data_IF_194289477836
#
_entry.id   IF_194289477836
#
_cell.length_a   1.000
_cell.length_b   1.000
_cell.length_c   1.000
_cell.angle_alpha   90.00
_cell.angle_beta   90.00
_cell.angle_gamma   90.00
#
_symmetry.space_group_name_H-M   'P 1'
#
loop_
_entity.id
_entity.type
_entity.pdbx_description
1 polymer ?
#
# COMPACT_ATOMS: atom_id res chain seq x y z
N UNK A 1 19.90 -8.71 -1.37
CA UNK A 1 19.35 -7.19 -1.53
C UNK A 1 19.07 -6.87 -2.62
N UNK A 2 18.29 -6.65 -2.93
CA UNK A 2 17.55 -5.79 -4.22
C UNK A 2 17.80 -4.07 -3.83
N UNK A 3 18.82 -3.65 -5.02
CA UNK A 3 19.26 -2.31 -5.14
C UNK A 3 18.20 -1.07 -4.93
N UNK A 4 18.18 -0.81 -4.40
CA UNK A 4 17.00 -0.18 -3.90
C UNK A 4 16.60 1.32 -4.81
N UNK A 5 17.92 1.22 -5.21
CA UNK A 5 18.12 2.24 -6.80
C UNK A 5 17.33 1.56 -8.34
N UNK A 6 17.28 0.72 -8.30
CA UNK A 6 16.31 -0.32 -9.54
C UNK A 6 15.09 -0.06 -8.88
N UNK A 7 14.53 -0.46 -8.03
CA UNK A 7 13.20 -0.46 -7.38
C UNK A 7 12.83 0.96 -7.45
N UNK A 8 13.64 1.64 -7.21
CA UNK A 8 13.05 3.38 -7.84
C UNK A 8 12.66 3.73 -9.10
N UNK A 9 13.68 3.12 -9.78
CA UNK A 9 13.91 3.16 -11.30
C UNK A 9 12.92 2.93 -11.97
N UNK A 10 12.45 1.45 -11.44
CA UNK A 10 11.48 0.70 -12.19
C UNK A 10 9.86 1.66 -12.26
N UNK A 11 9.91 1.79 -10.08
CA UNK A 11 8.66 2.64 -9.80
C UNK A 11 8.11 3.95 -10.86
N UNK A 12 9.59 4.91 -10.76
CA UNK A 12 9.64 5.92 -12.05
C UNK A 12 9.03 5.54 -13.20
N UNK A 13 9.64 4.26 -14.53
CA UNK A 13 9.64 4.07 -15.53
C UNK A 13 8.08 3.17 -15.56
N UNK A 14 7.10 2.90 -14.37
CA UNK A 14 6.03 2.48 -14.25
C UNK A 14 5.11 3.72 -13.86
N UNK A 15 5.29 4.38 -13.27
CA UNK A 15 4.57 6.15 -13.29
C UNK A 15 4.77 6.42 -14.48
N UNK A 16 5.73 6.67 -15.41
CA UNK A 16 5.96 7.40 -16.88
C UNK A 16 5.06 6.72 -17.36
N UNK A 17 4.75 5.78 -17.57
CA UNK A 17 4.05 5.32 -18.67
C UNK A 17 2.53 5.20 -18.25
N UNK A 18 1.92 4.69 -17.05
CA UNK A 18 0.68 5.50 -16.49
C UNK A 18 0.15 6.72 -16.69
N UNK A 19 1.04 8.21 -16.19
CA UNK A 19 0.26 8.89 -16.30
C UNK A 19 0.58 9.95 -17.91
N UNK A 20 1.16 8.90 -18.56
CA UNK A 20 1.39 9.17 -20.15
C UNK A 20 2.56 10.38 -20.78
N UNK A 21 3.33 10.36 -19.81
CA UNK A 21 4.64 11.29 -19.88
C UNK A 21 5.02 11.02 -20.97
N UNK A 22 5.84 12.46 -21.39
CA UNK A 22 6.70 12.58 -22.70
C UNK A 22 8.25 12.22 -22.04
N UNK A 23 8.27 11.16 -21.22
CA UNK A 23 9.77 11.49 -21.03
C UNK A 23 10.54 10.58 -21.92
N UNK A 24 11.70 10.94 -22.13
CA UNK A 24 12.45 9.70 -23.40
C UNK A 24 13.02 9.13 -22.55
N UNK A 25 12.72 7.04 -22.42
CA UNK A 25 13.07 5.91 -21.82
C UNK A 25 15.01 6.45 -21.48
N UNK A 26 15.36 6.18 -22.55
CA UNK A 26 17.05 6.58 -22.59
C UNK A 26 17.75 7.47 -21.65
N UNK A 27 17.03 8.73 -21.48
CA UNK A 27 17.21 9.64 -20.77
C UNK A 27 16.80 9.77 -19.00
N UNK A 28 16.49 8.18 -18.84
CA UNK A 28 16.14 8.40 -17.31
C UNK A 28 17.02 8.08 -16.67
N UNK A 29 17.56 8.53 -15.64
CA UNK A 29 19.04 8.77 -14.76
C UNK A 29 18.31 8.84 -13.43
N UNK A 30 19.35 7.98 -12.63
CA UNK A 30 19.28 7.99 -10.75
C UNK A 30 20.09 9.30 -10.85
N UNK A 31 19.57 9.80 -9.59
CA UNK A 31 20.93 10.76 -8.79
C UNK A 31 20.58 10.48 -7.48
N UNK A 32 22.11 11.29 -6.90
CA UNK A 32 21.88 11.20 -5.27
C UNK A 32 21.92 12.66 -4.83
N UNK A 33 21.76 12.68 -3.31
CA UNK A 33 21.21 13.67 -2.51
C UNK A 33 22.99 14.58 -3.01
N UNK A 34 22.64 15.89 -3.24
CA UNK A 34 21.64 16.69 -2.88
C UNK A 34 20.37 16.79 -4.43
N UNK A 35 20.87 16.40 -4.93
CA UNK A 35 19.72 16.37 -6.11
C UNK A 35 18.58 15.22 -5.88
N UNK A 36 17.32 15.69 -6.81
CA UNK A 36 16.10 15.20 -6.56
C UNK A 36 16.57 13.43 -7.01
N UNK A 37 16.33 12.31 -6.74
CA UNK A 37 16.19 11.05 -6.99
C UNK A 37 16.21 10.29 -8.49
N UNK A 38 15.96 11.13 -9.37
CA UNK A 38 15.76 10.67 -10.70
C UNK A 38 15.63 12.14 -11.53
N UNK A 39 16.48 12.30 -12.79
CA UNK A 39 16.83 13.23 -13.59
C UNK A 39 16.09 12.41 -14.82
N UNK A 40 15.65 13.28 -16.10
CA UNK A 40 14.97 12.67 -17.15
C UNK A 40 14.49 13.56 -18.28
N UNK A 41 14.80 13.55 -19.40
CA UNK A 41 14.43 14.45 -20.71
C UNK A 41 13.21 14.34 -21.32
N UNK A 42 12.95 15.55 -21.56
CA UNK A 42 10.97 15.29 -22.49
C UNK A 42 11.27 15.19 -23.84
N UNK A 43 10.13 14.25 -24.22
CA UNK A 43 10.15 14.58 -25.92
C UNK A 43 9.89 15.99 -26.17
N UNK A 44 9.26 16.83 -26.06
CA UNK A 44 9.33 18.52 -25.91
C UNK A 44 10.28 19.45 -26.26
N UNK A 45 11.67 18.63 -25.95
CA UNK A 45 13.23 19.80 -25.06
C UNK A 45 12.39 19.78 -23.72
N UNK A 46 14.03 19.57 -23.32
CA UNK A 46 13.98 20.37 -22.04
C UNK A 46 14.49 19.01 -21.16
N UNK A 47 14.70 19.49 -19.80
CA UNK A 47 14.50 18.30 -18.96
C UNK A 47 14.08 18.19 -17.43
N UNK A 48 13.58 17.02 -16.71
CA UNK A 48 12.89 17.19 -15.65
C UNK A 48 13.46 16.53 -14.49
N UNK A 49 13.64 16.52 -13.54
CA UNK A 49 13.69 16.32 -11.93
C UNK A 49 12.54 15.90 -11.36
N UNK A 50 12.96 14.54 -10.17
CA UNK A 50 12.01 13.38 -9.87
C UNK A 50 12.05 13.33 -8.40
N UNK A 51 11.55 14.08 -7.34
CA UNK A 51 12.17 13.51 -5.92
C UNK A 51 11.41 11.91 -5.62
N UNK A 52 11.54 10.96 -5.12
CA UNK A 52 10.64 10.41 -4.92
C UNK A 52 10.32 9.94 -3.59
N UNK A 53 8.86 9.47 -3.32
CA UNK A 53 9.11 9.27 -2.05
C UNK A 53 7.55 7.94 -1.82
N UNK A 54 8.12 6.66 -1.38
CA UNK A 54 7.49 5.79 -0.35
C UNK A 54 6.42 6.00 0.11
N UNK A 55 5.20 5.64 0.31
CA UNK A 55 4.22 5.67 1.49
C UNK A 55 4.29 4.50 2.05
N UNK A 56 4.97 4.24 3.15
CA UNK A 56 4.89 3.17 3.70
C UNK A 56 4.22 3.28 4.83
N UNK A 57 3.54 2.34 5.65
CA UNK A 57 3.17 3.13 7.17
C UNK A 57 3.95 2.20 8.19
N UNK A 58 4.30 2.74 8.61
CA UNK A 58 5.32 1.96 9.46
C UNK A 58 4.93 0.45 10.18
N UNK A 59 3.76 0.37 10.34
CA UNK A 59 3.41 -0.49 11.65
C UNK A 59 3.07 -2.07 10.36
N UNK A 60 2.71 -1.99 9.17
CA UNK A 60 2.65 -2.73 7.83
C UNK A 60 3.84 -3.09 7.40
N UNK A 61 4.97 -2.35 7.70
CA UNK A 61 6.68 -2.44 7.28
C UNK A 61 6.88 -3.73 8.29
N UNK A 62 6.17 -3.65 9.15
CA UNK A 62 7.18 -4.70 10.63
C UNK A 62 6.03 -6.31 9.69
N UNK A 63 5.30 -5.99 9.70
CA UNK A 63 4.51 -7.16 9.03
C UNK A 63 4.94 -7.52 7.60
N UNK A 64 5.44 -7.00 6.54
CA UNK A 64 6.50 -7.11 5.43
C UNK A 64 7.08 -8.49 5.72
N UNK A 65 8.34 -8.34 7.03
CA UNK A 65 9.41 -9.38 6.91
C UNK A 65 8.46 -10.43 7.28
N UNK A 66 7.29 -10.55 8.09
CA UNK A 66 6.52 -11.33 8.31
C UNK A 66 5.23 -12.55 7.41
N UNK A 67 5.18 -11.66 6.41
CA UNK A 67 3.69 -11.22 5.55
C UNK A 67 3.97 -13.19 5.01
N UNK A 68 4.66 -13.46 4.26
CA UNK A 68 4.91 -15.25 4.06
C UNK A 68 4.83 -16.06 5.14
N UNK A 69 5.61 -15.70 6.18
CA UNK A 69 5.51 -16.93 7.40
C UNK A 69 4.23 -16.64 8.30
N UNK A 70 3.34 -15.29 8.35
CA UNK A 70 1.70 -15.46 8.44
C UNK A 70 0.93 -16.23 7.57
N UNK A 71 1.66 -16.14 6.18
CA UNK A 71 0.31 -16.83 5.22
C UNK A 71 0.95 -18.00 5.51
N UNK A 72 2.03 -18.82 5.42
CA UNK A 72 2.82 -19.90 5.65
C UNK A 72 1.87 -20.50 7.26
N UNK A 73 1.29 -19.50 8.03
CA UNK A 73 1.15 -20.37 9.74
C UNK A 73 -0.37 -20.43 9.44
N UNK A 74 -1.10 -19.37 8.72
CA UNK A 74 -2.23 -19.85 8.43
C UNK A 74 -2.82 -20.73 7.36
N UNK A 75 -1.79 -21.28 6.27
CA UNK A 75 -2.07 -22.19 5.62
C UNK A 75 -1.73 -23.71 6.70
N UNK A 76 -0.89 -23.68 7.40
CA UNK A 76 -0.37 -24.59 8.03
C UNK A 76 -1.61 -24.76 9.60
N UNK A 77 -2.79 -23.87 9.93
CA UNK A 77 -3.62 -23.69 10.52
C UNK A 77 -4.74 -24.20 9.64
N UNK A 78 -4.93 -24.02 8.83
CA UNK A 78 -6.28 -24.80 7.77
C UNK A 78 -6.01 -26.25 7.83
N UNK A 79 -4.72 -26.36 7.26
CA UNK A 79 -4.47 -27.93 7.02
C UNK A 79 -4.01 -28.97 8.23
N UNK A 80 -4.09 -28.25 9.40
CA UNK A 80 -3.92 -28.93 10.78
C UNK A 80 -5.69 -28.65 11.02
N UNK A 81 -6.45 -28.73 10.44
CA UNK A 81 -8.15 -28.85 10.42
C UNK A 81 -8.32 -30.40 10.81
N UNK A 82 -9.55 -30.86 11.39
CA UNK A 82 -10.45 -32.22 11.26
C UNK A 82 -10.87 -31.49 9.89
N UNK A 83 -11.05 -33.50 9.08
CA UNK A 83 -11.45 -33.57 8.04
C UNK A 83 -12.88 -32.74 7.64
N UNK A 84 -13.94 -33.14 8.93
CA UNK A 84 -15.86 -32.40 9.24
C UNK A 84 -14.81 -30.93 8.85
N UNK A 85 -14.08 -30.53 9.64
CA UNK A 85 -14.13 -29.01 9.83
C UNK A 85 -13.63 -27.94 8.87
N UNK A 86 -12.55 -28.97 8.13
CA UNK A 86 -11.92 -28.43 6.89
C UNK A 86 -12.96 -28.35 5.60
N UNK A 87 -13.73 -29.47 5.77
CA UNK A 87 -14.97 -29.66 4.50
C UNK A 87 -16.03 -28.38 4.66
N UNK A 88 -16.38 -28.07 5.92
CA UNK A 88 -17.48 -26.98 6.31
C UNK A 88 -16.47 -25.60 5.77
N UNK A 89 -15.14 -25.69 6.18
CA UNK A 89 -14.40 -24.78 5.88
C UNK A 89 -14.50 -24.18 4.15
N UNK A 90 -14.20 -25.22 2.93
CA UNK A 90 -14.16 -25.50 1.85
C UNK A 90 -15.49 -25.13 1.92
N UNK A 91 -16.68 -25.40 2.07
CA UNK A 91 -17.85 -25.23 1.79
C UNK A 91 -18.27 -23.92 1.67
N UNK A 92 -17.90 -23.24 2.53
CA UNK A 92 -17.97 -21.79 3.26
C UNK A 92 -17.58 -20.91 2.41
N UNK A 93 -16.13 -21.26 2.13
CA UNK A 93 -15.45 -20.35 1.52
C UNK A 93 -14.07 -20.30 0.56
N UNK A 94 -14.83 -21.20 0.02
CA UNK A 94 -14.64 -21.74 -1.44
C UNK A 94 -14.65 -20.05 -2.59
N UNK A 95 -13.70 -19.82 -3.49
CA UNK A 95 -14.02 -18.61 -4.24
C UNK A 95 -14.44 -17.68 -3.31
N UNK A 96 -14.12 -17.54 -2.29
CA UNK A 96 -14.56 -16.30 -1.30
C UNK A 96 -13.48 -15.99 0.11
N UNK A 97 -12.47 -14.98 -1.35
CA UNK A 97 -10.61 -14.75 -0.55
C UNK A 97 -11.45 -14.17 0.98
N UNK A 98 -10.54 -14.57 1.88
CA UNK A 98 -10.24 -14.16 3.22
C UNK A 98 -9.55 -13.18 3.70
N UNK A 99 -9.19 -12.04 3.71
CA UNK A 99 -8.68 -11.55 4.12
C UNK A 99 -8.12 -10.97 5.73
N UNK A 100 -7.36 -10.80 6.28
CA UNK A 100 -7.02 -10.89 7.71
C UNK A 100 -5.88 -10.14 8.26
N UNK A 101 -6.96 -9.23 8.98
CA UNK A 101 -6.28 -8.10 10.10
C UNK A 101 -5.86 -8.49 10.87
N UNK A 102 -4.22 -8.52 10.88
CA UNK A 102 -3.69 -8.74 12.56
C UNK A 102 -3.32 -7.11 13.39
N UNK A 103 -3.83 -7.27 14.48
CA UNK A 103 -2.81 -6.19 15.62
C UNK A 103 -1.80 -5.95 15.51
N UNK A 104 -0.95 -4.60 14.69
CA UNK A 104 0.33 -4.49 14.66
C UNK A 104 1.40 -4.92 16.26
N UNK A 105 1.33 -5.10 17.17
CA UNK A 105 1.35 -5.43 18.06
C UNK A 105 1.24 -6.64 18.51
N UNK A 106 0.91 -7.17 17.76
CA UNK A 106 0.25 -9.08 17.66
C UNK A 106 2.07 -9.75 17.21
N UNK A 107 2.84 -10.49 18.04
CA UNK A 107 3.40 -11.16 17.46
C UNK A 107 3.54 -12.64 16.62
N UNK A 108 4.78 -13.13 15.98
CA UNK A 108 3.76 -14.07 15.03
C UNK A 108 3.90 -15.44 15.69
N UNK A 109 4.54 -15.57 17.11
CA UNK A 109 4.35 -16.82 17.66
C UNK A 109 2.63 -16.53 18.44
N UNK A 110 2.16 -15.33 18.77
CA UNK A 110 0.72 -15.08 18.80
C UNK A 110 0.00 -15.23 18.14
N UNK A 111 0.11 -14.93 17.05
CA UNK A 111 -0.69 -15.30 15.79
C UNK A 111 -0.82 -16.85 15.66
N UNK A 112 0.62 -17.46 15.32
CA UNK A 112 0.27 -18.84 15.22
C UNK A 112 -0.55 -19.77 16.52
N UNK A 113 -0.42 -18.88 17.57
CA UNK A 113 -1.00 -19.67 18.81
C UNK A 113 -2.42 -19.64 18.61
N UNK A 114 -2.98 -18.59 18.27
CA UNK A 114 -4.74 -18.63 18.06
C UNK A 114 -5.22 -18.66 16.66
N UNK A 115 -4.60 -18.71 15.45
CA UNK A 115 -5.01 -19.40 14.28
C UNK A 115 -6.08 -20.72 13.96
N UNK A 116 -5.82 -21.53 14.89
CA UNK A 116 -6.34 -22.58 15.09
C UNK A 116 -7.84 -22.20 15.29
N UNK A 117 -8.03 -21.43 17.08
CA UNK A 117 -9.43 -20.94 16.91
C UNK A 117 -9.77 -20.17 16.05
N UNK A 118 -9.34 -19.16 15.36
CA UNK A 118 -10.02 -18.27 14.73
C UNK A 118 -10.58 -18.84 13.65
N UNK A 119 -9.82 -20.05 13.00
CA UNK A 119 -10.67 -20.36 12.13
C UNK A 119 -11.78 -21.47 12.21
N UNK A 120 -11.77 -21.96 13.36
CA UNK A 120 -13.04 -22.66 14.39
C UNK A 120 -14.04 -21.16 14.00
N UNK A 121 -13.78 -19.98 15.20
CA UNK A 121 -14.24 -19.31 15.22
C UNK A 121 -15.31 -18.70 13.80
N UNK A 122 -14.36 -19.20 12.84
CA UNK A 122 -15.27 -18.24 11.31
C UNK A 122 -15.96 -19.19 11.18
N UNK A 123 -16.10 -20.46 11.27
CA UNK A 123 -17.23 -21.01 10.64
C UNK A 123 -18.40 -21.31 11.73
N UNK A 124 -18.45 -20.91 12.50
CA UNK A 124 -19.79 -20.47 13.10
C UNK A 124 -20.58 -19.27 13.13
N UNK A 125 -19.51 -18.02 12.64
CA UNK A 125 -19.50 -16.54 12.89
C UNK A 125 -20.49 -15.95 11.63
N UNK A 126 -21.31 -15.27 12.15
CA UNK A 126 -21.76 -14.62 11.04
C UNK A 126 -20.99 -12.88 10.80
N UNK A 127 -20.72 -12.98 8.85
CA UNK A 127 -20.22 -11.78 8.92
C UNK A 127 -21.30 -10.20 8.71
N UNK A 128 -21.14 -8.89 9.27
CA UNK A 128 -21.98 -8.16 9.32
C UNK A 128 -20.97 -7.47 7.80
N UNK A 129 -21.60 -7.12 6.95
CA UNK A 129 -21.30 -6.07 5.65
C UNK A 129 -19.75 -6.50 5.33
N UNK A 130 -19.58 -8.22 5.28
CA UNK A 130 -18.67 -8.56 4.91
C UNK A 130 -17.42 -8.96 6.20
N UNK A 131 -18.06 -8.45 6.81
CA UNK A 131 -16.76 -8.55 8.05
C UNK A 131 -16.93 -9.62 9.31
N UNK A 132 -16.00 -10.05 9.62
CA UNK A 132 -16.36 -10.63 10.92
C UNK A 132 -15.04 -9.91 11.54
N UNK A 133 -15.82 -8.96 12.61
CA UNK A 133 -15.62 -8.64 13.93
C UNK A 133 -15.60 -8.97 15.19
N UNK A 134 -16.56 -9.97 15.54
CA UNK A 134 -16.66 -10.55 16.43
C UNK A 134 -16.15 -11.94 16.98
N UNK A 135 -14.68 -11.90 17.59
CA UNK A 135 -14.22 -13.10 18.39
C UNK A 135 -14.21 -12.90 19.36
N UNK A 136 -13.46 -14.15 20.01
CA UNK A 136 -13.45 -14.50 21.47
C UNK A 136 -12.16 -13.43 21.89
N UNK A 137 -12.32 -13.59 23.21
CA UNK A 137 -11.29 -12.21 24.01
C UNK A 137 -9.86 -12.65 23.53
N UNK A 138 -10.05 -14.36 23.13
CA UNK A 138 -8.48 -15.03 22.79
C UNK A 138 -7.60 -14.54 21.88
N UNK A 139 -8.71 -14.45 20.66
CA UNK A 139 -8.29 -13.85 18.79
C UNK A 139 -8.26 -13.02 18.85
N UNK A 140 -9.28 -12.28 19.63
CA UNK A 140 -9.67 -10.54 19.63
C UNK A 140 -8.17 -9.75 19.86
N UNK A 141 -7.25 -10.38 20.99
CA UNK A 141 -6.39 -9.87 21.56
C UNK A 141 -4.94 -9.95 20.32
N UNK A 142 -5.60 -10.35 19.43
CA UNK A 142 -4.51 -10.32 17.96
C UNK A 142 -5.15 -10.21 17.02
N UNK A 143 -6.38 -9.91 16.37
CA UNK A 143 -6.96 -10.42 15.18
C UNK A 143 -8.21 -9.07 15.32
N UNK A 144 -8.13 -8.01 14.35
CA UNK A 144 -8.73 -6.68 14.66
C UNK A 144 -10.08 -7.56 13.43
N UNK A 145 -9.94 -8.24 12.24
CA UNK A 145 -10.98 -8.35 11.63
C UNK A 145 -10.69 -9.09 10.96
N UNK A 146 -11.42 -10.18 10.29
CA UNK A 146 -11.05 -11.05 8.95
C UNK A 146 -12.47 -10.53 7.71
N UNK A 147 -12.10 -10.52 6.62
CA UNK A 147 -13.37 -10.06 5.44
C UNK A 147 -13.25 -10.69 4.10
N UNK A 148 -14.16 -10.56 3.33
CA UNK A 148 -14.59 -11.25 2.47
C UNK A 148 -13.50 -10.36 1.55
N UNK A 149 -12.39 -10.08 0.81
CA UNK A 149 -11.53 -9.40 0.09
C UNK A 149 -9.75 -10.05 -0.25
N UNK A 150 -10.07 -9.88 -1.04
CA UNK A 150 -8.39 -9.79 -2.01
C UNK A 150 -8.32 -10.77 -3.05
N UNK A 151 -6.76 -11.28 -3.11
CA UNK A 151 -6.90 -12.13 -5.15
C UNK A 151 -8.12 -13.05 -5.03
N UNK A 152 -8.13 -13.62 -5.74
CA UNK A 152 -8.46 -15.13 -6.11
C UNK A 152 -7.24 -15.92 -7.30
N UNK A 153 -6.06 -16.36 -6.65
CA UNK A 153 -5.11 -17.18 -6.84
C UNK A 153 -5.38 -18.55 -7.32
N UNK A 154 -6.07 -19.06 -6.65
CA UNK A 154 -6.11 -20.57 -6.93
C UNK A 154 -8.11 -20.77 -7.07
N UNK A 155 -8.50 -20.66 -8.28
CA UNK A 155 -10.10 -20.49 -8.46
C UNK A 155 -10.31 -22.35 -7.77
N UNK A 156 -11.40 -22.45 -6.74
CA UNK A 156 -11.67 -23.88 -6.48
C UNK A 156 -10.95 -24.20 -5.08
N UNK A 157 -10.01 -23.48 -4.19
CA UNK A 157 -9.32 -23.14 -2.80
C UNK A 157 -10.02 -22.10 -1.86
N UNK A 158 -9.81 -22.52 -0.84
CA UNK A 158 -10.04 -21.55 -0.35
C UNK A 158 -8.91 -20.24 -0.51
N UNK A 159 -9.09 -19.35 -0.76
CA UNK A 159 -7.72 -17.94 -0.47
C UNK A 159 -7.36 -17.26 0.88
N UNK A 160 -6.33 -17.41 1.41
CA UNK A 160 -5.96 -16.66 2.55
C UNK A 160 -5.07 -15.46 2.01
N UNK A 161 -5.66 -13.90 2.42
CA UNK A 161 -4.98 -13.09 2.06
C UNK A 161 -4.76 -12.19 3.27
N UNK A 162 -3.59 -11.34 3.36
CA UNK A 162 -3.21 -10.31 4.30
C UNK A 162 -3.58 -9.11 4.23
N UNK A 163 -4.42 -8.44 5.43
CA UNK A 163 -4.67 -7.04 5.09
C UNK A 163 -3.90 -5.95 6.45
N UNK A 164 -3.69 -4.84 6.45
CA UNK A 164 -2.94 -4.05 7.40
C UNK A 164 -4.01 -2.65 7.72
N UNK A 165 -3.45 -2.08 8.11
CA UNK A 165 -4.32 -0.46 8.82
C UNK A 165 -3.35 0.24 7.78
N UNK A 166 -4.72 1.53 7.52
CA UNK A 166 -4.26 2.30 6.64
C UNK A 166 -4.10 3.72 7.88
N UNK A 167 -3.34 4.33 8.24
CA UNK A 167 -3.05 5.60 9.23
C UNK A 167 -3.16 6.94 7.48
N UNK A 168 -4.65 7.81 7.53
CA UNK A 168 -3.74 8.73 6.59
C UNK A 168 -3.01 9.86 6.95
N UNK A 169 -2.47 9.94 8.44
CA UNK A 169 -1.23 10.65 8.73
C UNK A 169 0.20 10.29 8.11
N UNK A 170 0.04 9.55 7.98
CA UNK A 170 1.51 8.43 7.22
C UNK A 170 1.80 8.90 5.77
N UNK A 171 0.67 9.26 4.80
CA UNK A 171 0.97 10.10 3.49
C UNK A 171 1.48 11.40 4.02
N UNK A 172 0.70 11.99 4.87
CA UNK A 172 0.78 13.70 5.44
C UNK A 172 2.52 13.89 5.52
N UNK A 173 2.52 12.43 6.70
CA UNK A 173 4.14 12.62 7.04
C UNK A 173 5.17 13.06 6.19
N UNK A 174 4.64 11.90 5.10
CA UNK A 174 5.76 11.82 4.16
C UNK A 174 5.97 13.12 2.95
N UNK A 175 4.56 13.95 2.57
CA UNK A 175 4.73 15.10 1.97
C UNK A 175 5.42 16.24 2.78
N UNK A 176 4.87 16.58 3.84
CA UNK A 176 5.36 17.77 4.97
C UNK A 176 6.96 17.41 4.90
N UNK A 177 7.52 16.34 5.34
CA UNK A 177 9.11 16.44 4.81
C UNK A 177 9.77 16.43 3.73
N UNK A 178 8.91 16.04 2.73
CA UNK A 178 9.63 16.64 1.37
C UNK A 178 9.17 17.64 0.78
N UNK A 179 8.12 18.50 0.89
CA UNK A 179 7.68 19.80 0.50
C UNK A 179 8.64 20.84 1.63
N UNK A 180 9.51 20.54 2.60
CA UNK A 180 10.58 21.27 3.40
C UNK A 180 11.67 21.23 2.47
N UNK A 181 11.97 20.20 1.92
CA UNK A 181 13.61 19.94 1.24
C UNK A 181 13.85 21.06 0.44
N UNK A 182 14.92 21.38 0.65
CA UNK A 182 16.22 21.67 -0.39
C UNK A 182 17.18 20.92 -1.83
N UNK A 183 16.73 21.51 -2.84
CA UNK A 183 17.93 20.56 -3.75
C UNK A 183 18.64 21.18 -4.87
N UNK A 184 19.72 20.75 -5.36
CA UNK A 184 20.70 21.55 -5.78
C UNK A 184 20.47 21.14 -7.28
N UNK A 185 19.67 21.58 -7.76
CA UNK A 185 19.27 21.10 -9.38
C UNK A 185 19.32 22.33 -10.37
N UNK A 186 19.17 22.48 -11.64
CA UNK A 186 18.71 23.29 -12.73
C UNK A 186 17.62 22.87 -12.91
N UNK A 187 17.34 21.98 -13.00
CA UNK A 187 15.97 21.59 -13.67
C UNK A 187 14.64 21.79 -12.63
N UNK A 188 13.51 22.21 -13.37
CA UNK A 188 11.80 21.64 -12.93
C UNK A 188 11.95 20.41 -12.04
N UNK A 189 11.33 20.46 -10.63
CA UNK A 189 11.48 19.64 -10.15
C UNK A 189 9.71 19.06 -9.41
N UNK A 190 9.87 17.62 -9.66
CA UNK A 190 8.29 17.31 -9.21
C UNK A 190 8.50 16.25 -8.29
N UNK A 191 7.28 16.23 -7.51
CA UNK A 191 7.42 14.83 -6.54
C UNK A 191 6.55 13.92 -7.11
N UNK A 192 7.02 12.71 -6.83
CA UNK A 192 6.36 11.36 -7.11
C UNK A 192 6.08 10.39 -6.04
N UNK A 193 5.17 10.58 -5.41
CA UNK A 193 4.86 9.85 -4.09
C UNK A 193 4.06 8.27 -4.85
N UNK A 194 4.41 7.38 -4.30
CA UNK A 194 3.90 6.62 -4.41
C UNK A 194 3.60 5.08 -3.19
N UNK A 195 2.50 4.91 -3.38
CA UNK A 195 1.94 3.28 -2.27
C UNK A 195 2.83 2.67 -2.92
N UNK A 196 4.19 1.78 -2.07
CA UNK A 196 5.10 0.65 -1.76
C UNK A 196 3.43 -0.62 -2.21
N UNK A 197 3.91 -1.51 -2.11
CA UNK A 197 3.55 -3.05 -2.88
C UNK A 197 2.68 -3.17 -1.42
N UNK A 198 3.15 -2.88 -0.31
CA UNK A 198 2.65 -3.28 1.30
C UNK A 198 1.61 -1.19 1.73
N UNK A 199 1.61 -0.50 0.93
CA UNK A 199 0.67 0.15 1.27
C UNK A 199 -0.65 -0.76 1.30
N UNK A 200 -1.19 -0.92 2.95
CA UNK A 200 -2.16 -1.75 3.00
C UNK A 200 -3.21 -0.35 3.50
N UNK A 201 -4.26 -0.52 2.20
CA UNK A 201 -5.27 0.45 2.78
C UNK A 201 -5.75 0.77 1.12
N UNK A 202 -7.12 0.85 1.16
CA UNK A 202 -7.89 1.35 -0.31
C UNK A 202 -8.08 2.42 0.13
N UNK A 203 -7.92 3.40 1.13
CA UNK A 203 -8.75 4.10 1.26
C UNK A 203 -8.18 5.52 0.79
N UNK A 204 -9.08 6.27 0.08
CA UNK A 204 -8.31 7.54 -0.47
C UNK A 204 -8.92 8.47 0.56
N UNK A 205 -9.08 8.63 1.69
CA UNK A 205 -9.33 9.58 2.51
C UNK A 205 -8.20 10.53 2.57
N UNK A 206 -6.74 10.04 2.82
CA UNK A 206 -5.76 10.81 2.08
C UNK A 206 -5.23 12.00 1.22
N UNK A 207 -6.87 11.81 0.43
CA UNK A 207 -6.48 13.04 -0.68
C UNK A 207 -7.24 14.53 0.29
N UNK A 208 -7.95 14.33 0.80
CA UNK A 208 -8.94 15.45 1.07
C UNK A 208 -7.49 16.26 2.49
N UNK A 209 -7.25 15.33 2.73
CA UNK A 209 -5.89 15.96 4.20
C UNK A 209 -4.46 16.07 3.04
N UNK A 210 -4.33 15.90 1.67
CA UNK A 210 -3.03 16.23 0.73
C UNK A 210 -3.65 16.83 0.64
N UNK A 211 -4.67 17.81 -0.05
CA UNK A 211 -5.29 19.14 -0.86
C UNK A 211 -5.48 19.84 -0.01
N UNK A 212 -5.40 19.79 1.34
CA UNK A 212 -5.77 20.78 2.22
C UNK A 212 -4.37 21.23 2.84
N UNK A 213 -3.39 20.83 2.93
CA UNK A 213 -1.91 20.34 3.13
C UNK A 213 -1.26 21.10 2.15
N UNK A 214 -1.79 20.73 0.89
CA UNK A 214 -0.61 21.45 -0.72
C UNK A 214 -1.24 22.77 -0.90
N UNK A 215 -2.84 23.18 -0.62
CA UNK A 215 -2.97 24.83 -0.28
C UNK A 215 -2.10 25.48 1.25
N UNK A 216 -2.44 25.01 1.57
CA UNK A 216 -2.18 25.35 3.02
C UNK A 216 -0.31 26.02 2.42
N UNK A 217 -0.02 25.24 2.61
CA UNK A 217 2.01 25.36 2.41
C UNK A 217 2.39 25.32 0.78
N UNK A 218 1.59 25.69 -0.05
CA UNK A 218 2.41 25.17 -1.46
C UNK A 218 2.72 23.91 -1.87
N UNK A 219 3.72 23.90 -3.16
CA UNK A 219 3.93 22.84 -3.53
C UNK A 219 5.90 22.64 -2.89
N UNK A 220 6.17 23.77 -2.05
CA UNK A 220 7.68 23.93 -1.66
C UNK A 220 8.70 24.14 -3.26
N UNK A 221 9.52 23.53 -3.25
CA UNK A 221 10.25 23.44 -4.26
C UNK A 221 9.74 22.54 -5.48
N UNK A 222 8.58 21.73 -5.42
CA UNK A 222 8.17 21.28 -6.75
C UNK A 222 7.16 21.98 -7.80
N UNK A 223 7.16 21.54 -9.15
CA UNK A 223 6.37 22.51 -9.84
C UNK A 223 5.00 21.62 -9.60
N UNK A 224 4.94 20.55 -9.26
CA UNK A 224 3.89 19.63 -9.65
C UNK A 224 4.03 18.33 -8.46
N UNK A 225 3.10 17.85 -8.30
CA UNK A 225 3.03 16.27 -7.10
C UNK A 225 1.82 15.64 -7.60
N UNK A 226 2.63 14.12 -7.84
CA UNK A 226 2.14 13.05 -8.51
C UNK A 226 1.55 12.04 -7.40
N UNK A 227 0.65 11.30 -7.42
CA UNK A 227 0.55 10.20 -5.98
C UNK A 227 0.16 9.27 -7.60
N UNK A 228 1.67 7.98 -7.37
CA UNK A 228 0.60 6.83 -8.13
C UNK A 228 0.37 5.94 -6.75
N UNK A 229 -0.96 5.55 -6.78
CA UNK A 229 -2.07 5.05 -6.04
C UNK A 229 -1.57 3.51 -5.97
N UNK A 230 -2.52 2.58 -5.29
CA UNK A 230 -1.99 1.25 -5.30
C UNK A 230 -3.06 0.50 -6.37
N UNK A 231 -3.69 1.13 -7.17
CA UNK A 231 -4.75 0.95 -8.13
C UNK A 231 -3.91 0.84 -9.24
N UNK A 232 -2.65 1.70 -9.26
CA UNK A 232 -1.72 2.10 -10.34
C UNK A 232 -2.18 3.63 -10.95
N UNK A 233 -3.21 4.59 -10.69
CA UNK A 233 -3.30 5.47 -11.43
C UNK A 233 -2.49 6.34 -10.63
N UNK A 234 -2.25 6.93 -11.70
CA UNK A 234 -1.57 8.47 -11.06
C UNK A 234 -2.44 9.80 -11.28
N UNK A 235 -2.45 9.84 -9.74
CA UNK A 235 -3.19 11.68 -9.24
C UNK A 235 -1.83 12.37 -9.76
N UNK A 236 -2.87 13.38 -10.52
CA UNK A 236 -1.81 15.25 -10.68
C UNK A 236 -2.73 15.76 -10.01
N UNK A 237 -2.10 16.59 -8.69
CA UNK A 237 -1.83 17.90 -8.37
C UNK A 237 -1.30 18.68 -8.62
N UNK A 238 -1.60 20.01 -9.52
CA UNK A 238 -1.40 21.10 -10.19
C UNK A 238 -1.67 22.22 -8.88
N UNK A 239 -0.37 23.35 -9.18
CA UNK A 239 -0.75 24.31 -8.12
C UNK A 239 -0.50 26.01 -9.28
N UNK A 240 -1.23 27.08 -9.26
CA UNK A 240 -2.36 27.12 -8.25
C UNK A 240 -3.55 25.68 -8.26
N UNK A 241 -4.10 25.34 -7.50
CA UNK A 241 -5.63 24.33 -7.58
C UNK A 241 -5.97 25.30 -8.65
N UNK A 242 -6.28 24.30 -9.95
CA UNK A 242 -7.23 24.48 -10.67
C UNK A 242 -8.78 23.85 -10.05
N UNK A 243 -9.56 25.69 -10.55
CA UNK A 243 -10.69 25.88 -10.02
C UNK A 243 -11.58 24.49 -10.65
N UNK A 244 -11.41 23.27 -10.38
CA UNK A 244 -12.04 22.41 -11.64
C UNK A 244 -12.20 21.40 -10.89
N UNK A 245 -13.63 20.68 -10.63
CA UNK A 245 -14.88 20.80 -11.14
C UNK A 245 -15.72 19.69 -9.94
N UNK A 246 -17.06 20.35 -9.73
CA UNK A 246 -17.70 19.83 -9.06
C UNK A 246 -18.70 18.71 -10.20
N UNK A 247 -18.32 17.49 -10.09
CA UNK A 247 -19.34 16.26 -10.84
C UNK A 247 -19.22 14.70 -10.18
#
# INVERSE_FOLDING_TARGET
MVDQSEDEIRIFRHFVEIAGLPVLPATIEKRFPPEPDVRCGLATGGSVAFELVEICNPANARFMFSAQRIHNAIMDAYNGLDAPSRNSFERRFVNRPLRFYFRPEASLVRIKTILPALLIELLSATPTNDEFVSFSPTVAGAVIKVCFAGRLNDPGAVNFNLGGSFDPTVPMAAFSSKLSKFYETDCPIELLAHFGGLAWGHDRQYLNALVKLLRERGLGPFRRVWVLDWEGLALEFPYPPVSRIET
#
